data_IF_260601817574
#
_entry.id   IF_260601817574
#
_cell.length_a   1.000
_cell.length_b   1.000
_cell.length_c   1.000
_cell.angle_alpha   90.00
_cell.angle_beta   90.00
_cell.angle_gamma   90.00
#
_symmetry.space_group_name_H-M   'P 1'
#
loop_
_entity.id
_entity.type
_entity.pdbx_description
1 polymer ?
#
# COMPACT_ATOMS: atom_id res chain seq x y z
N UNK A 1 26.06 14.67 9.49
CA UNK A 1 24.92 16.01 9.98
C UNK A 1 23.80 15.83 8.74
N UNK A 2 23.01 14.82 8.15
CA UNK A 2 22.04 15.03 7.55
C UNK A 2 21.41 16.44 7.53
N UNK A 3 21.17 16.75 6.41
CA UNK A 3 20.56 18.28 6.17
C UNK A 3 19.07 17.52 6.27
N UNK A 4 17.85 18.02 7.57
CA UNK A 4 16.71 17.64 7.17
C UNK A 4 16.28 18.79 5.99
N UNK A 5 16.08 17.59 5.21
CA UNK A 5 15.11 18.37 4.00
C UNK A 5 13.83 18.59 4.85
N UNK A 6 13.70 19.79 3.86
CA UNK A 6 12.24 21.12 4.97
C UNK A 6 11.38 20.69 4.47
N UNK A 7 10.81 18.75 4.44
CA UNK A 7 10.01 18.17 4.30
C UNK A 7 8.94 18.76 5.30
N UNK A 8 7.68 18.83 4.94
CA UNK A 8 6.40 19.14 6.02
C UNK A 8 5.84 17.64 5.88
N UNK A 9 5.64 16.92 7.11
CA UNK A 9 4.90 16.10 7.65
C UNK A 9 3.43 16.39 7.46
N UNK A 10 2.57 15.41 6.81
CA UNK A 10 1.38 16.02 6.77
C UNK A 10 0.97 16.94 5.42
N UNK A 11 -0.67 16.88 5.92
CA UNK A 11 -1.47 17.61 4.33
C UNK A 11 -2.16 18.85 5.24
N UNK A 12 -1.45 20.39 4.32
CA UNK A 12 -3.24 21.58 4.69
C UNK A 12 -3.80 20.76 4.64
N UNK A 13 -4.85 21.75 5.36
CA UNK A 13 -6.45 21.54 5.53
C UNK A 13 -6.93 21.52 4.42
N UNK A 14 -6.56 22.51 3.16
CA UNK A 14 -7.21 22.37 1.89
C UNK A 14 -7.26 21.45 1.29
N UNK A 15 -6.08 20.09 1.43
CA UNK A 15 -5.90 19.07 0.49
C UNK A 15 -6.88 17.70 1.12
N UNK A 16 -7.60 17.58 2.86
CA UNK A 16 -8.63 17.54 3.09
C UNK A 16 -9.92 17.56 2.81
N UNK A 17 -9.96 19.19 2.57
CA UNK A 17 -11.19 19.58 2.58
C UNK A 17 -11.62 19.19 0.42
N UNK A 18 -10.64 19.14 -0.58
CA UNK A 18 -10.74 18.84 -1.84
C UNK A 18 -11.11 17.47 -1.52
N UNK A 19 -10.37 16.55 -1.10
CA UNK A 19 -10.86 15.23 -0.90
C UNK A 19 -11.99 14.63 -0.44
N UNK A 20 -12.99 15.64 0.69
CA UNK A 20 -13.60 15.58 0.95
C UNK A 20 -15.28 15.57 -0.03
N UNK A 21 -14.65 16.70 -0.80
CA UNK A 21 -15.73 17.19 -1.87
C UNK A 21 -15.26 16.63 -2.50
N UNK A 22 -14.65 15.57 -3.30
CA UNK A 22 -14.44 14.20 -4.31
C UNK A 22 -15.19 13.85 -3.60
N UNK A 23 -14.75 13.00 -2.61
CA UNK A 23 -15.58 12.14 -1.87
C UNK A 23 -16.70 12.04 -1.52
N UNK A 24 -17.70 12.81 -1.45
CA UNK A 24 -19.18 13.25 -1.44
C UNK A 24 -19.66 13.51 -2.82
N UNK A 25 -18.94 13.77 -3.72
CA UNK A 25 -19.36 13.63 -5.47
C UNK A 25 -19.93 12.48 -5.80
N UNK A 26 -18.35 11.03 -5.45
CA UNK A 26 -18.61 10.11 -5.70
C UNK A 26 -19.15 9.15 -5.31
N UNK A 27 -19.75 9.89 -3.29
CA UNK A 27 -20.65 8.80 -2.98
C UNK A 27 -22.07 8.96 -3.24
N UNK A 28 -22.79 10.32 -3.59
CA UNK A 28 -23.86 10.48 -4.66
C UNK A 28 -24.35 9.67 -5.55
N UNK A 29 -23.00 9.16 -6.67
CA UNK A 29 -23.00 8.45 -7.71
C UNK A 29 -23.56 7.27 -7.22
N UNK A 30 -22.68 6.61 -5.89
CA UNK A 30 -22.87 5.21 -5.61
C UNK A 30 -24.59 5.31 -4.07
N UNK A 31 -25.24 6.50 -4.04
CA UNK A 31 -26.29 6.11 -3.43
C UNK A 31 -26.06 6.07 -2.04
N UNK A 32 -24.68 6.57 -1.40
CA UNK A 32 -24.89 6.40 0.06
C UNK A 32 -24.86 8.27 0.49
N UNK A 33 -25.35 7.94 1.52
CA UNK A 33 -25.87 9.19 2.74
C UNK A 33 -24.81 9.52 3.35
N UNK A 34 -23.39 8.80 3.94
CA UNK A 34 -22.51 8.60 4.51
C UNK A 34 -21.62 7.41 4.30
N UNK A 35 -19.94 7.06 4.76
CA UNK A 35 -19.09 6.41 4.72
C UNK A 35 -18.95 6.14 6.19
N UNK A 36 -19.00 5.05 6.79
CA UNK A 36 -18.20 4.55 7.63
C UNK A 36 -16.99 4.01 7.85
N UNK A 37 -15.56 4.82 7.92
CA UNK A 37 -14.13 4.03 8.13
C UNK A 37 -13.86 3.79 9.48
N UNK A 38 -13.64 2.79 9.25
CA UNK A 38 -12.78 2.38 10.76
C UNK A 38 -11.58 1.74 10.67
N UNK A 39 -10.68 1.44 9.50
CA UNK A 39 -9.69 1.27 9.08
C UNK A 39 -8.46 2.54 9.29
N UNK A 40 -7.27 2.00 9.65
CA UNK A 40 -5.82 3.26 9.66
C UNK A 40 -6.07 3.87 8.30
N UNK A 41 -6.35 3.27 7.27
CA UNK A 41 -5.72 3.81 6.02
C UNK A 41 -6.93 4.74 5.54
N UNK A 42 -8.40 4.82 5.61
CA UNK A 42 -9.85 5.34 5.48
C UNK A 42 -9.59 6.40 6.62
N UNK A 43 -9.37 6.60 7.79
CA UNK A 43 -9.46 7.37 8.81
C UNK A 43 -8.61 8.30 8.47
N UNK A 44 -6.95 7.92 7.84
CA UNK A 44 -5.91 8.88 8.13
C UNK A 44 -6.54 9.69 6.29
N UNK A 45 -6.51 9.35 5.26
CA UNK A 45 -7.25 9.58 4.15
C UNK A 45 -8.04 10.81 4.78
N UNK A 46 -8.89 11.22 5.56
CA UNK A 46 -10.40 11.89 5.84
C UNK A 46 -10.02 12.80 6.86
N UNK A 47 -9.39 12.32 7.70
CA UNK A 47 -8.65 13.28 9.09
C UNK A 47 -7.17 13.31 9.41
N UNK A 48 -6.01 12.92 8.44
CA UNK A 48 -4.32 13.10 8.83
C UNK A 48 -4.56 12.50 10.17
N UNK A 49 -5.68 11.62 10.70
CA UNK A 49 -5.32 11.27 12.16
C UNK A 49 -4.46 10.29 12.36
N UNK A 50 -3.24 10.33 12.71
CA UNK A 50 -2.45 9.21 13.20
C UNK A 50 -2.40 8.66 14.85
N UNK A 51 -2.52 7.38 14.79
CA UNK A 51 -1.60 6.78 16.28
C UNK A 51 -1.06 5.64 16.41
N UNK A 52 -0.41 5.19 17.11
CA UNK A 52 -0.04 3.74 17.33
C UNK A 52 -0.40 3.14 18.06
N UNK A 53 -1.95 3.54 18.50
CA UNK A 53 -2.77 2.55 18.94
C UNK A 53 -3.71 1.72 18.11
N UNK A 54 -3.40 1.76 17.00
CA UNK A 54 -4.03 1.12 15.66
C UNK A 54 -3.91 -0.45 15.96
N UNK A 55 -3.20 -0.57 16.75
CA UNK A 55 -2.65 -2.25 17.30
C UNK A 55 -3.61 -2.76 18.27
N UNK A 56 -4.26 -1.88 18.95
CA UNK A 56 -5.45 -1.88 20.15
C UNK A 56 -6.50 -2.49 19.69
N UNK A 57 -6.81 -3.89 19.89
CA UNK A 57 -8.16 -4.56 19.18
C UNK A 57 -9.20 -3.93 20.29
N UNK A 58 -9.60 -3.76 21.62
CA UNK A 58 -10.31 -3.25 22.43
C UNK A 58 -10.45 -1.76 22.51
N UNK A 59 -10.20 -1.21 21.17
CA UNK A 59 -10.09 0.55 20.98
C UNK A 59 -10.50 0.76 19.76
N UNK A 60 -12.03 0.60 19.25
CA UNK A 60 -12.47 0.65 17.63
C UNK A 60 -12.40 2.56 17.65
N UNK A 61 -11.46 2.61 16.39
CA UNK A 61 -11.77 3.98 15.86
C UNK A 61 -12.96 4.15 14.42
N UNK A 62 -13.50 5.07 14.85
CA UNK A 62 -14.70 5.36 14.03
C UNK A 62 -14.54 6.63 12.92
N UNK A 63 -15.18 6.85 11.82
CA UNK A 63 -14.86 8.41 11.03
C UNK A 63 -16.11 8.15 10.35
N UNK A 64 -17.03 8.60 10.85
CA UNK A 64 -18.40 9.14 9.57
C UNK A 64 -18.34 10.31 8.96
N UNK A 65 -18.07 9.85 7.38
CA UNK A 65 -17.96 10.98 6.42
C UNK A 65 -19.32 10.98 5.84
N UNK A 66 -20.01 12.47 5.91
CA UNK A 66 -21.05 12.57 5.53
C UNK A 66 -21.18 13.01 4.01
N UNK A 67 -22.04 12.39 2.86
CA UNK A 67 -22.79 13.08 1.53
C UNK A 67 -22.55 14.89 1.64
N UNK A 68 -22.72 14.89 2.68
CA UNK A 68 -22.94 16.51 3.21
C UNK A 68 -22.66 17.06 4.22
N UNK A 69 -21.59 18.19 4.66
CA UNK A 69 -21.32 18.32 6.05
C UNK A 69 -19.79 17.99 6.00
N UNK A 70 -19.48 17.99 7.25
CA UNK A 70 -18.29 17.78 7.64
C UNK A 70 -17.78 16.40 8.40
N UNK A 71 -16.47 15.59 8.25
CA UNK A 71 -16.45 14.18 9.12
C UNK A 71 -16.93 14.45 10.10
N UNK A 72 -16.98 13.62 11.14
CA UNK A 72 -17.60 12.96 12.47
C UNK A 72 -16.53 12.08 13.03
N UNK A 73 -15.56 12.39 14.08
CA UNK A 73 -14.86 11.11 14.24
C UNK A 73 -15.41 10.91 16.00
N UNK A 74 -15.58 9.32 16.08
CA UNK A 74 -16.43 9.12 16.88
C UNK A 74 -15.05 7.39 17.93
N UNK A 75 -14.78 8.28 18.74
CA UNK A 75 -13.01 7.37 18.91
C UNK A 75 -13.25 7.46 20.64
N UNK A 76 -12.27 6.72 21.34
CA UNK A 76 -11.95 6.65 22.46
C UNK A 76 -11.63 8.18 22.89
N UNK A 77 -11.73 8.63 24.34
CA UNK A 77 -11.42 9.38 24.68
C UNK A 77 -9.85 9.86 24.39
N UNK A 78 -9.32 8.84 24.93
CA UNK A 78 -7.54 8.62 25.21
C UNK A 78 -7.05 9.19 23.46
N UNK A 79 -7.87 9.54 22.48
CA UNK A 79 -7.69 9.76 21.23
C UNK A 79 -7.84 10.86 20.92
N UNK A 80 -8.69 11.73 21.87
CA UNK A 80 -9.58 13.37 21.48
C UNK A 80 -8.58 14.62 21.38
N UNK A 81 -7.93 14.57 22.21
CA UNK A 81 -6.51 15.52 21.68
C UNK A 81 -5.16 15.44 20.84
N UNK A 82 -5.72 14.30 20.64
CA UNK A 82 -4.91 13.87 19.04
C UNK A 82 -5.39 14.09 17.85
N UNK A 83 -6.98 14.01 18.05
CA UNK A 83 -7.72 13.84 16.83
C UNK A 83 -7.88 15.82 16.73
N UNK A 84 -7.82 16.86 18.10
CA UNK A 84 -8.27 18.05 18.11
C UNK A 84 -7.25 18.22 17.47
N UNK A 85 -5.96 18.03 16.93
CA UNK A 85 -5.08 18.59 16.21
C UNK A 85 -5.04 17.94 14.81
N UNK A 86 -6.40 17.79 14.20
CA UNK A 86 -6.15 17.66 12.69
C UNK A 86 -7.40 18.83 12.16
N UNK A 87 -7.82 18.63 11.57
CA UNK A 87 -8.94 19.56 10.98
C UNK A 87 -10.36 19.41 11.11
N UNK A 88 -10.77 18.26 11.48
CA UNK A 88 -11.77 17.75 12.42
C UNK A 88 -12.52 18.65 13.40
N UNK A 89 -13.34 18.73 13.35
CA UNK A 89 -13.98 19.84 14.62
C UNK A 89 -15.40 18.90 14.78
N UNK A 90 -16.22 18.20 14.70
CA UNK A 90 -17.09 17.10 15.06
C UNK A 90 -16.33 15.71 15.79
N UNK A 91 -15.94 16.11 17.18
CA UNK A 91 -14.75 14.84 18.09
C UNK A 91 -16.07 14.28 18.71
N UNK A 92 -16.41 13.28 18.80
CA UNK A 92 -17.32 12.71 20.28
C UNK A 92 -16.35 11.64 20.79
N UNK A 93 -16.22 11.37 21.89
CA UNK A 93 -15.14 10.38 22.37
C UNK A 93 -16.00 9.97 23.43
N UNK A 94 -15.88 8.63 23.99
CA UNK A 94 -16.33 7.59 24.99
C UNK A 94 -15.21 7.03 25.69
N UNK A 95 -15.57 6.31 27.00
CA UNK A 95 -14.38 6.13 28.31
C UNK A 95 -14.68 4.92 27.31
N UNK A 96 -13.00 4.66 27.55
CA UNK A 96 -12.34 3.13 27.18
C UNK A 96 -11.24 2.88 27.95
N UNK A 97 -11.66 1.62 28.41
CA UNK A 97 -12.29 0.44 27.78
C UNK A 97 -14.24 0.60 28.51
N UNK A 98 -14.51 0.04 27.28
CA UNK A 98 -16.10 -0.07 27.95
C UNK A 98 -16.47 -1.30 27.50
N UNK A 99 -16.66 -2.37 28.09
CA UNK A 99 -16.87 -3.84 27.00
C UNK A 99 -18.55 -3.65 26.65
N UNK A 100 -19.30 -3.33 27.21
CA UNK A 100 -20.59 -3.25 27.31
C UNK A 100 -21.08 -1.85 26.42
N UNK A 101 -19.97 -1.11 25.46
CA UNK A 101 -20.16 -0.39 24.77
C UNK A 101 -19.25 0.06 24.44
N UNK A 102 -18.14 -0.19 23.48
CA UNK A 102 -16.84 0.33 22.64
C UNK A 102 -17.55 1.55 21.72
N UNK A 103 -18.40 2.51 22.01
CA UNK A 103 -18.32 3.48 21.22
C UNK A 103 -19.62 3.08 20.55
N UNK A 104 -20.37 2.38 20.24
CA UNK A 104 -20.82 1.77 19.19
C UNK A 104 -22.59 2.19 19.48
N UNK A 105 -23.20 3.02 20.95
CA UNK A 105 -24.46 3.86 21.34
C UNK A 105 -24.19 5.41 20.15
N UNK A 106 -22.83 5.65 20.43
CA UNK A 106 -22.83 6.68 20.24
C UNK A 106 -21.94 6.92 18.46
N UNK A 107 -21.03 5.92 18.09
CA UNK A 107 -21.58 5.62 16.83
C UNK A 107 -23.09 5.84 16.12
N UNK A 108 -24.30 4.76 16.69
CA UNK A 108 -25.29 4.50 16.39
C UNK A 108 -26.07 5.84 16.23
N UNK A 109 -25.64 6.74 17.13
CA UNK A 109 -26.41 7.86 16.94
C UNK A 109 -25.61 9.20 15.78
N UNK A 110 -24.13 8.99 15.76
CA UNK A 110 -23.66 9.39 14.91
C UNK A 110 -24.23 9.33 13.45
N UNK A 111 -24.35 8.23 13.10
CA UNK A 111 -24.89 7.58 11.58
C UNK A 111 -26.36 8.08 11.70
N UNK A 112 -27.29 8.06 12.25
CA UNK A 112 -28.62 8.51 12.75
C UNK A 112 -29.02 9.45 12.26
N UNK A 113 -27.98 10.62 12.87
CA UNK A 113 -27.97 12.29 12.72
C UNK A 113 -27.18 12.39 11.24
N UNK A 114 -26.94 11.90 10.32
CA UNK A 114 -26.35 12.47 9.45
C UNK A 114 -27.78 13.27 8.19
N UNK A 115 -27.39 13.91 7.41
CA UNK A 115 -28.91 13.86 6.31
C UNK A 115 -29.18 12.68 5.40
N UNK A 116 -29.96 12.51 5.57
CA UNK A 116 -30.76 11.14 4.83
C UNK A 116 -31.14 11.73 3.35
N UNK A 117 -31.11 11.11 2.21
CA UNK A 117 -31.56 11.03 0.93
C UNK A 117 -31.41 9.77 0.16
N UNK A 118 -30.68 8.66 0.61
CA UNK A 118 -30.86 7.37 0.02
C UNK A 118 -31.18 6.22 1.19
N UNK A 119 -31.21 6.48 2.03
CA UNK A 119 -30.97 5.60 3.22
C UNK A 119 -30.25 4.56 3.60
N UNK A 120 -29.09 5.34 3.17
CA UNK A 120 -27.99 4.26 3.05
C UNK A 120 -26.91 4.31 3.30
N UNK A 121 -25.41 3.81 4.03
CA UNK A 121 -24.78 4.18 4.52
C UNK A 121 -23.39 3.21 3.97
N UNK A 122 -22.17 3.74 3.43
CA UNK A 122 -21.49 2.62 2.79
C UNK A 122 -20.45 2.25 3.85
N UNK A 123 -19.70 1.06 4.48
CA UNK A 123 -19.00 0.21 4.98
C UNK A 123 -18.42 -0.62 5.00
N UNK A 124 -16.74 -0.61 5.46
CA UNK A 124 -15.84 -1.05 4.98
C UNK A 124 -15.91 -2.90 4.82
N UNK A 125 -16.73 -3.67 3.99
CA UNK A 125 -17.93 -5.01 4.15
C UNK A 125 -17.15 -5.61 3.22
N UNK A 126 -16.41 -4.87 1.68
CA UNK A 126 -16.32 -5.60 0.90
C UNK A 126 -15.15 -6.39 0.49
N UNK A 127 -14.42 -6.81 -0.72
CA UNK A 127 -13.07 -7.18 -1.48
C UNK A 127 -11.83 -6.55 -0.67
N UNK A 128 -11.02 -6.36 -0.43
CA UNK A 128 -9.79 -5.76 0.41
C UNK A 128 -9.67 -5.07 0.91
N UNK A 129 -10.91 -5.12 2.07
CA UNK A 129 -11.81 -3.79 3.14
C UNK A 129 -11.63 -4.99 4.04
N UNK A 130 -11.46 -4.05 5.77
CA UNK A 130 -11.43 -5.48 6.76
C UNK A 130 -12.54 -3.92 7.84
N UNK A 131 -13.65 -4.66 8.05
CA UNK A 131 -14.23 -3.74 9.58
C UNK A 131 -13.50 -3.77 10.83
N UNK A 132 -12.84 -3.12 11.11
CA UNK A 132 -11.78 -2.85 12.66
C UNK A 132 -13.15 -2.44 13.85
N UNK A 133 -14.32 -3.83 13.83
CA UNK A 133 -15.12 -3.43 14.94
C UNK A 133 -14.81 -5.43 15.08
N UNK A 134 -15.51 -5.85 16.38
CA UNK A 134 -16.11 -7.00 16.61
C UNK A 134 -17.65 -7.14 15.74
N UNK A 135 -17.37 -7.90 14.92
CA UNK A 135 -18.82 -8.60 13.99
C UNK A 135 -19.93 -8.87 14.75
N UNK A 136 -20.10 -9.12 16.23
CA UNK A 136 -21.23 -8.91 16.97
C UNK A 136 -21.65 -7.81 17.12
N UNK A 137 -20.84 -6.39 17.33
CA UNK A 137 -21.03 -5.35 17.50
C UNK A 137 -21.61 -4.58 16.26
N UNK A 138 -21.24 -5.01 15.28
CA UNK A 138 -21.71 -4.46 13.49
C UNK A 138 -22.90 -5.28 13.51
N UNK A 139 -23.12 -6.36 13.91
CA UNK A 139 -24.36 -7.08 14.02
C UNK A 139 -25.59 -6.12 14.99
N UNK A 140 -25.08 -5.82 16.36
CA UNK A 140 -25.60 -4.87 17.29
C UNK A 140 -25.96 -3.60 16.46
N UNK A 141 -24.95 -3.13 15.89
CA UNK A 141 -25.21 -1.82 15.34
C UNK A 141 -25.98 -1.39 14.17
N UNK A 142 -26.41 -2.61 13.34
CA UNK A 142 -26.87 -2.94 11.90
C UNK A 142 -28.44 -2.43 12.69
N UNK A 143 -28.80 -3.01 13.82
CA UNK A 143 -30.54 -3.08 14.25
C UNK A 143 -30.58 -1.65 15.02
N UNK A 144 -29.57 -1.20 15.37
CA UNK A 144 -29.94 0.07 16.00
C UNK A 144 -29.87 1.36 15.24
N UNK A 145 -29.14 1.31 13.71
CA UNK A 145 -29.61 2.26 12.66
C UNK A 145 -30.65 1.94 11.95
N UNK A 146 -30.93 3.16 11.25
CA UNK A 146 -32.60 3.08 10.71
C UNK A 146 -31.77 3.57 9.27
N UNK A 147 -30.98 3.85 8.54
CA UNK A 147 -30.18 3.60 7.51
C UNK A 147 -29.83 2.14 7.05
N UNK A 148 -29.46 1.43 5.88
CA UNK A 148 -29.08 0.24 5.83
C UNK A 148 -27.52 0.45 5.86
N UNK A 149 -26.52 -0.18 6.51
CA UNK A 149 -25.31 -0.45 6.15
C UNK A 149 -25.21 -1.34 5.11
N UNK A 150 -24.60 -0.81 3.94
CA UNK A 150 -24.38 -1.47 2.81
C UNK A 150 -22.94 -1.58 2.54
N UNK A 151 -22.32 -2.55 1.88
CA UNK A 151 -21.13 -2.44 1.16
C UNK A 151 -20.17 -1.03 0.24
N UNK A 152 -19.66 -0.44 1.30
CA UNK A 152 -19.16 1.13 0.63
C UNK A 152 -17.70 0.72 -0.22
N UNK A 153 -17.30 -0.81 -0.09
CA UNK A 153 -15.64 -0.63 -0.36
C UNK A 153 -15.43 -0.33 -1.67
N UNK A 154 -16.67 -0.32 -3.24
CA UNK A 154 -16.44 -0.07 -4.27
C UNK A 154 -16.44 1.62 -4.75
N UNK A 155 -17.20 2.35 -3.41
CA UNK A 155 -16.89 3.72 -3.56
C UNK A 155 -15.72 3.87 -2.54
N UNK A 156 -15.33 3.53 -1.65
CA UNK A 156 -13.94 4.24 -1.27
C UNK A 156 -12.57 3.74 -2.30
N UNK A 157 -12.36 2.54 -2.87
CA UNK A 157 -11.74 2.43 -3.55
C UNK A 157 -11.52 3.60 -4.88
N UNK A 158 -12.73 3.50 -5.05
CA UNK A 158 -13.13 4.71 -6.17
C UNK A 158 -12.56 6.04 -5.95
N UNK A 159 -12.41 7.05 -4.41
CA UNK A 159 -12.14 7.95 -3.81
C UNK A 159 -10.72 7.39 -4.27
N UNK A 160 -9.66 6.55 -3.25
CA UNK A 160 -8.70 6.68 -2.85
C UNK A 160 -7.58 5.78 -4.56
N UNK A 161 -8.36 5.65 -5.51
CA UNK A 161 -7.27 4.99 -6.31
C UNK A 161 -6.97 5.57 -7.33
N UNK A 162 -7.57 7.07 -7.73
CA UNK A 162 -6.90 8.42 -7.97
C UNK A 162 -6.09 8.78 -7.23
N UNK A 163 -5.09 9.21 -6.97
CA UNK A 163 -3.91 10.10 -5.75
C UNK A 163 -4.10 11.71 -6.49
N UNK A 164 -3.95 12.48 -5.73
CA UNK A 164 -3.84 14.24 -5.57
C UNK A 164 -1.90 13.86 -5.91
N UNK A 165 -1.51 15.23 -6.37
CA UNK A 165 -0.20 15.11 -6.17
C UNK A 165 0.23 14.99 -5.34
N UNK A 166 -0.61 15.64 -4.67
CA UNK A 166 0.39 15.83 -2.64
C UNK A 166 0.91 14.42 -2.52
N UNK A 167 -0.71 13.26 -2.15
CA UNK A 167 -0.45 11.46 -2.21
C UNK A 167 0.90 11.66 -2.77
N UNK A 168 1.29 11.84 -3.90
CA UNK A 168 2.19 10.95 -5.32
C UNK A 168 3.43 11.49 -4.80
N UNK A 169 3.60 12.61 -4.22
CA UNK A 169 4.88 13.25 -3.25
C UNK A 169 5.26 12.62 -2.48
N UNK A 170 4.22 11.96 -2.02
CA UNK A 170 4.66 11.09 0.15
C UNK A 170 5.27 9.62 -0.97
N UNK A 171 4.39 9.19 -1.93
CA UNK A 171 5.17 8.07 -2.56
C UNK A 171 6.41 8.13 -3.56
N UNK A 172 6.55 9.27 -3.74
CA UNK A 172 8.02 10.04 -4.80
C UNK A 172 8.96 10.19 -3.30
N UNK A 173 8.41 10.33 -2.37
CA UNK A 173 9.54 10.25 -1.63
C UNK A 173 9.96 8.99 -0.83
N UNK A 174 8.94 8.47 -0.49
CA UNK A 174 9.64 6.94 0.05
C UNK A 174 10.14 6.43 -0.78
N UNK A 175 9.89 6.36 -2.30
CA UNK A 175 10.43 5.55 -3.07
C UNK A 175 11.78 6.00 -3.12
N UNK A 176 12.42 6.97 -3.34
CA UNK A 176 13.75 7.86 -3.20
C UNK A 176 14.36 7.31 -2.17
N UNK A 177 13.76 7.46 -0.52
CA UNK A 177 14.53 6.51 0.40
C UNK A 177 14.47 5.74 0.30
N UNK A 178 13.99 4.70 -0.45
CA UNK A 178 14.43 2.88 -0.11
C UNK A 178 14.86 2.26 -1.40
N UNK A 179 15.27 3.42 -2.39
CA UNK A 179 16.05 3.56 -3.64
C UNK A 179 17.59 3.60 -3.14
N UNK A 180 17.73 4.78 -2.27
CA UNK A 180 18.90 5.09 -1.75
C UNK A 180 19.66 3.49 -1.26
N UNK A 181 18.83 3.34 0.36
CA UNK A 181 18.71 2.21 0.94
C UNK A 181 19.03 1.14 -0.09
N UNK A 182 18.65 0.63 -0.76
CA UNK A 182 18.80 -0.23 -1.48
C UNK A 182 20.49 -0.11 -2.24
N UNK A 183 20.71 1.07 -2.90
CA UNK A 183 21.92 1.35 -3.81
C UNK A 183 22.73 1.13 -2.75
N UNK A 184 22.86 1.37 -1.12
CA UNK A 184 24.03 1.54 -0.34
C UNK A 184 24.16 -0.28 -0.10
N UNK A 185 23.07 -1.19 -0.28
CA UNK A 185 22.98 -2.37 1.00
C UNK A 185 24.22 -3.05 0.59
N UNK A 186 24.82 -3.12 -0.61
CA UNK A 186 25.65 -3.86 -0.93
C UNK A 186 27.37 -3.47 -0.58
N UNK A 187 27.63 -2.47 0.01
CA UNK A 187 28.24 -1.84 1.03
C UNK A 187 28.80 -2.65 2.06
N UNK A 188 27.57 -2.95 2.76
CA UNK A 188 27.64 -2.95 4.23
C UNK A 188 27.02 -4.36 4.20
N UNK A 189 26.81 -5.62 3.19
CA UNK A 189 26.29 -6.91 3.41
C UNK A 189 27.45 -7.77 2.69
N UNK A 190 28.12 -9.17 3.77
CA UNK A 190 29.09 -9.75 3.02
C UNK A 190 28.37 -11.37 2.79
N UNK A 191 29.46 -11.81 1.96
CA UNK A 191 29.18 -13.49 2.20
C UNK A 191 29.55 -14.14 3.80
N UNK A 192 28.79 -14.66 4.25
CA UNK A 192 28.59 -15.27 5.69
C UNK A 192 27.32 -14.73 6.64
N UNK A 193 27.07 -12.92 5.91
CA UNK A 193 25.92 -12.33 6.55
C UNK A 193 24.82 -13.48 6.54
N UNK A 194 23.81 -13.13 7.71
CA UNK A 194 22.27 -13.99 7.38
C UNK A 194 21.57 -12.81 6.62
N UNK A 195 20.31 -13.53 6.00
CA UNK A 195 19.45 -13.21 5.31
C UNK A 195 18.83 -12.01 6.56
N UNK A 196 18.72 -12.58 7.77
CA UNK A 196 17.95 -11.39 9.19
C UNK A 196 19.21 -10.55 8.50
N UNK A 197 20.98 -10.42 9.12
CA UNK A 197 21.39 -9.13 9.02
C UNK A 197 21.29 -8.25 7.91
N UNK A 198 21.05 -9.06 7.01
CA UNK A 198 21.07 -7.96 5.57
C UNK A 198 19.76 -7.33 5.86
N UNK A 199 18.44 -7.83 5.92
CA UNK A 199 16.97 -7.26 6.04
C UNK A 199 17.23 -5.90 7.49
N UNK A 200 18.18 -6.56 8.37
CA UNK A 200 18.33 -5.12 9.55
C UNK A 200 19.08 -4.10 8.77
N UNK A 201 20.13 -4.44 8.53
CA UNK A 201 20.73 -3.09 7.81
C UNK A 201 19.93 -2.60 7.11
N UNK A 202 19.51 -3.21 6.23
CA UNK A 202 18.19 -2.14 5.50
C UNK A 202 17.26 -1.80 6.08
N UNK A 203 16.68 -1.95 7.15
CA UNK A 203 15.47 -1.13 8.14
C UNK A 203 16.43 -0.58 8.73
N UNK A 204 17.92 -0.04 8.86
CA UNK A 204 18.07 0.91 9.94
C UNK A 204 18.65 1.98 8.36
N UNK A 205 19.23 1.19 7.81
CA UNK A 205 19.67 2.54 6.85
C UNK A 205 18.18 3.61 6.29
N UNK A 206 16.78 2.79 6.15
CA UNK A 206 15.32 3.25 5.89
C UNK A 206 15.32 4.01 7.18
N UNK A 207 15.43 3.72 8.32
CA UNK A 207 14.94 4.37 9.39
C UNK A 207 15.71 5.61 9.24
N UNK A 208 17.11 5.77 8.76
CA UNK A 208 18.21 6.83 8.99
C UNK A 208 17.96 8.00 7.91
N UNK A 209 17.47 7.63 7.06
CA UNK A 209 16.82 8.12 5.68
C UNK A 209 16.32 8.83 5.82
N UNK A 210 14.85 8.54 7.15
CA UNK A 210 13.65 9.17 7.12
C UNK A 210 12.60 8.43 6.81
N UNK A 211 12.53 7.23 6.65
CA UNK A 211 10.96 6.60 6.59
C UNK A 211 10.42 6.02 7.37
N UNK A 212 9.21 6.61 7.82
CA UNK A 212 8.17 6.78 9.33
C UNK A 212 7.84 5.43 9.87
N UNK A 213 7.60 4.26 8.81
CA UNK A 213 7.43 2.83 9.06
C UNK A 213 7.84 2.27 8.01
N UNK A 214 8.40 0.93 8.80
CA UNK A 214 8.73 -0.07 7.68
C UNK A 214 7.67 -1.34 8.26
N UNK A 215 6.24 -0.99 7.83
CA UNK A 215 5.73 -2.29 7.83
C UNK A 215 5.55 -3.57 7.33
N UNK A 216 6.33 -3.83 6.13
CA UNK A 216 6.90 -4.78 5.03
C UNK A 216 8.47 -4.67 5.11
N UNK A 217 8.49 -6.39 5.29
CA UNK A 217 9.93 -6.43 4.86
C UNK A 217 10.57 -7.19 4.59
N UNK A 218 9.98 -8.08 3.47
CA UNK A 218 10.44 -9.88 2.95
C UNK A 218 12.04 -9.74 3.07
N UNK A 219 12.00 -11.13 2.76
CA UNK A 219 13.71 -11.53 2.51
C UNK A 219 13.92 -12.81 2.41
N UNK A 220 14.55 -13.54 1.19
CA UNK A 220 15.06 -15.09 1.15
C UNK A 220 16.36 -15.05 -0.09
N UNK A 221 16.88 -15.84 0.50
CA UNK A 221 17.90 -16.19 -0.31
C UNK A 221 18.27 -17.62 -0.66
N UNK A 222 18.98 -18.00 -1.84
CA UNK A 222 19.02 -19.51 -2.39
C UNK A 222 19.92 -19.80 -3.81
N UNK A 223 20.57 -20.53 -3.78
CA UNK A 223 21.90 -21.06 -5.19
C UNK A 223 20.75 -20.69 -6.48
N UNK A 224 21.40 -19.37 -6.92
CA UNK A 224 20.84 -19.01 -8.36
C UNK A 224 19.48 -18.13 -8.24
N UNK A 225 18.67 -18.58 -6.98
CA UNK A 225 16.99 -18.18 -7.17
C UNK A 225 16.42 -18.32 -5.49
N UNK A 226 15.31 -17.34 -5.45
CA UNK A 226 14.80 -17.60 -4.30
C UNK A 226 13.35 -18.86 -4.21
N UNK A 227 13.25 -19.37 -3.03
CA UNK A 227 12.21 -20.68 -3.55
C UNK A 227 10.98 -20.03 -2.67
N UNK A 228 10.49 -18.68 -2.37
CA UNK A 228 9.70 -18.03 -2.32
C UNK A 228 9.54 -16.35 -1.75
N UNK A 229 9.41 -15.59 -1.90
CA UNK A 229 8.98 -13.84 -1.99
C UNK A 229 8.49 -13.50 -0.88
N UNK A 230 7.95 -13.69 -0.01
CA UNK A 230 6.96 -13.15 0.94
C UNK A 230 7.45 -13.48 2.04
N UNK A 231 8.41 -14.45 2.77
CA UNK A 231 8.82 -14.82 3.66
C UNK A 231 9.18 -13.72 4.38
N UNK A 232 9.94 -14.31 5.96
CA UNK A 232 9.99 -13.57 6.77
C UNK A 232 11.88 -13.87 6.72
N UNK A 233 13.00 -13.11 6.34
CA UNK A 233 14.16 -13.31 6.91
C UNK A 233 14.63 -14.29 7.95
N UNK A 234 15.27 -15.56 7.13
CA UNK A 234 16.22 -16.47 8.38
C UNK A 234 17.44 -16.27 8.57
N UNK A 235 18.08 -17.39 9.63
CA UNK A 235 19.54 -17.15 10.04
C UNK A 235 20.49 -17.88 8.97
N UNK A 236 19.71 -18.10 7.72
CA UNK A 236 20.46 -18.64 6.38
C UNK A 236 21.48 -17.70 6.40
N UNK A 237 22.61 -18.60 5.92
CA UNK A 237 23.92 -17.48 5.75
C UNK A 237 24.26 -17.54 4.07
N UNK A 238 24.46 -16.14 3.59
CA UNK A 238 24.72 -15.91 2.52
C UNK A 238 25.91 -16.70 2.14
N UNK A 239 25.87 -17.68 0.62
CA UNK A 239 26.90 -18.04 0.21
C UNK A 239 27.31 -18.11 -1.23
N UNK A 240 28.30 -17.99 -2.16
CA UNK A 240 28.44 -17.76 -3.24
C UNK A 240 27.80 -18.37 -4.28
N UNK A 241 27.12 -17.70 -4.87
CA UNK A 241 26.22 -17.76 -5.89
C UNK A 241 24.81 -17.91 -5.81
N UNK A 242 24.40 -17.40 -4.03
CA UNK A 242 23.22 -17.39 -3.96
C UNK A 242 22.72 -15.98 -4.65
N UNK A 243 21.72 -15.86 -5.19
CA UNK A 243 20.73 -14.92 -4.68
C UNK A 243 20.22 -13.97 -3.61
N UNK A 244 20.33 -13.03 -3.54
CA UNK A 244 19.17 -12.63 -2.57
C UNK A 244 18.69 -11.39 -2.53
N UNK A 245 17.39 -11.63 -2.60
CA UNK A 245 15.56 -10.90 -2.60
C UNK A 245 15.32 -9.89 -1.72
N UNK A 246 15.29 -9.27 -1.43
CA UNK A 246 14.92 -8.48 -0.62
C UNK A 246 13.50 -7.23 -1.18
N UNK A 247 12.20 -7.37 -0.15
CA UNK A 247 11.22 -6.62 -0.79
C UNK A 247 10.93 -5.74 0.21
N UNK A 248 10.46 -4.45 0.28
CA UNK A 248 9.74 -3.49 1.76
C UNK A 248 8.39 -3.11 0.51
N UNK A 249 7.83 -3.10 1.63
CA UNK A 249 6.98 -1.73 1.80
C UNK A 249 7.07 -0.53 3.13
N UNK A 250 7.57 0.11 2.78
CA UNK A 250 8.27 1.49 3.90
C UNK A 250 7.21 2.50 3.57
N UNK A 251 7.23 3.50 4.50
CA UNK A 251 5.90 4.53 4.52
C UNK A 251 6.63 6.05 4.36
N UNK A 252 5.85 6.75 3.72
CA UNK A 252 6.02 7.95 4.21
C UNK A 252 4.37 8.75 4.34
N UNK A 253 4.39 9.42 5.62
CA UNK A 253 2.86 9.73 6.04
C UNK A 253 1.64 9.00 5.84
N UNK A 254 2.24 7.47 5.87
CA UNK A 254 1.19 6.64 5.76
C UNK A 254 1.21 5.81 4.38
N UNK A 255 1.72 6.74 3.33
CA UNK A 255 2.03 6.40 2.07
C UNK A 255 3.00 5.08 1.48
N UNK A 256 2.75 4.25 1.12
CA UNK A 256 3.54 3.24 0.88
C UNK A 256 4.36 3.38 -0.24
N UNK A 257 5.73 2.84 -0.54
CA UNK A 257 6.17 2.49 -1.99
C UNK A 257 6.33 0.57 -1.78
N UNK A 258 6.24 0.11 -2.28
CA UNK A 258 6.32 -0.99 -2.70
C UNK A 258 7.62 -1.86 -3.90
N UNK A 259 8.08 -2.25 -3.75
CA UNK A 259 9.07 -2.77 -4.48
C UNK A 259 10.22 -3.71 -4.13
N UNK A 260 11.47 -4.68 -4.88
CA UNK A 260 12.16 -5.58 -4.61
C UNK A 260 13.18 -5.16 -5.43
N UNK A 261 14.08 -5.36 -5.07
CA UNK A 261 15.53 -5.86 -5.53
C UNK A 261 16.26 -6.70 -4.88
N UNK A 262 17.36 -7.07 -6.17
CA UNK A 262 17.93 -8.93 -6.19
C UNK A 262 19.53 -8.64 -6.13
N UNK A 263 19.99 -9.28 -5.33
CA UNK A 263 21.42 -9.39 -5.43
C UNK A 263 21.89 -10.44 -5.66
N UNK A 264 23.60 -10.58 -6.34
CA UNK A 264 24.12 -11.73 -6.68
C UNK A 264 25.47 -12.07 -5.44
N UNK A 265 25.01 -12.64 -4.37
CA UNK A 265 26.08 -12.37 -3.76
C UNK A 265 27.48 -13.55 -4.37
N UNK A 266 28.38 -12.95 -4.25
CA UNK A 266 29.51 -13.11 -5.38
C UNK A 266 29.26 -13.26 -7.03
N UNK A 267 29.61 -14.27 -7.57
CA UNK A 267 28.90 -14.83 -8.75
C UNK A 267 27.91 -15.37 -9.02
N UNK A 268 26.79 -14.35 -9.70
CA UNK A 268 25.64 -15.23 -10.16
C UNK A 268 25.78 -16.11 -11.13
N UNK A 269 24.93 -17.33 -11.06
CA UNK A 269 25.20 -18.25 -12.10
C UNK A 269 24.15 -17.54 -13.55
N UNK A 270 25.35 -18.47 -14.73
CA UNK A 270 24.51 -17.80 -15.62
C UNK A 270 22.69 -17.79 -16.54
N UNK A 271 22.23 -18.86 -15.88
CA UNK A 271 20.60 -18.43 -15.74
C UNK A 271 19.83 -17.62 -15.30
N UNK A 272 20.64 -17.39 -13.07
CA UNK A 272 20.02 -16.39 -12.87
C UNK A 272 20.09 -15.31 -13.27
N UNK A 273 21.52 -14.90 -14.19
CA UNK A 273 21.81 -13.29 -14.54
C UNK A 273 20.54 -13.38 -15.89
N UNK A 274 20.61 -14.34 -16.86
CA UNK A 274 19.67 -14.35 -17.84
C UNK A 274 17.85 -14.41 -17.80
N UNK A 275 17.89 -14.65 -16.40
CA UNK A 275 16.10 -14.93 -15.66
C UNK A 275 15.92 -13.66 -15.54
N UNK A 276 16.70 -12.53 -14.48
CA UNK A 276 17.03 -11.63 -14.03
C UNK A 276 16.63 -10.47 -15.33
N UNK A 277 17.54 -10.55 -16.29
CA UNK A 277 17.29 -9.62 -17.73
C UNK A 277 15.79 -9.98 -18.40
N UNK A 278 15.23 -11.06 -17.85
CA UNK A 278 14.52 -11.43 -18.73
C UNK A 278 13.19 -10.61 -17.73
N UNK A 279 13.13 -10.70 -16.45
CA UNK A 279 12.14 -10.17 -15.37
C UNK A 279 11.97 -8.05 -15.83
N UNK A 280 13.26 -7.83 -15.79
CA UNK A 280 13.43 -6.52 -16.01
C UNK A 280 13.05 -6.10 -17.08
N UNK A 281 13.17 -6.72 -18.45
CA UNK A 281 12.74 -6.42 -19.64
C UNK A 281 11.21 -7.03 -20.18
N UNK A 282 10.69 -7.86 -19.14
CA UNK A 282 8.72 -7.74 -18.75
C UNK A 282 8.51 -6.66 -17.74
N UNK A 283 9.31 -5.81 -17.02
CA UNK A 283 9.17 -4.21 -15.97
C UNK A 283 8.84 -3.79 -17.11
N UNK A 284 10.19 -3.37 -17.74
CA UNK A 284 10.03 -2.53 -19.10
C UNK A 284 8.43 -2.30 -19.97
N UNK A 285 8.37 -3.75 -20.69
CA UNK A 285 7.01 -3.95 -20.85
C UNK A 285 5.70 -3.11 -20.47
N UNK A 286 5.74 -3.58 -18.77
CA UNK A 286 4.45 -3.32 -18.17
C UNK A 286 4.62 -1.85 -17.94
N UNK A 287 6.29 -0.92 -17.62
CA UNK A 287 5.90 0.41 -17.57
C UNK A 287 5.65 1.04 -18.92
N UNK A 288 5.61 0.50 -20.06
CA UNK A 288 5.52 0.99 -21.29
C UNK A 288 4.12 1.50 -21.80
N UNK A 289 3.60 0.44 -21.22
CA UNK A 289 2.00 -0.34 -20.87
C UNK A 289 0.91 0.50 -20.50
N UNK A 290 1.61 0.86 -19.27
CA UNK A 290 1.11 1.69 -17.73
C UNK A 290 0.65 3.08 -18.57
N UNK A 291 -0.33 3.38 -19.33
CA UNK A 291 -0.54 5.12 -19.53
C UNK A 291 -2.38 4.87 -19.71
N UNK A 292 -2.51 6.29 -19.59
CA UNK A 292 -3.85 6.61 -19.80
C UNK A 292 -4.78 6.16 -20.52
N UNK A 293 -5.99 5.14 -20.23
CA UNK A 293 -7.33 4.52 -21.54
C UNK A 293 -6.23 3.08 -21.50
N UNK A 294 -5.18 2.60 -21.07
CA UNK A 294 -5.18 1.19 -21.16
C UNK A 294 -5.68 0.41 -19.72
N UNK A 295 -5.78 -0.91 -19.80
CA UNK A 295 -6.14 -1.27 -18.79
C UNK A 295 -5.46 -1.94 -18.19
N UNK A 296 -5.71 -2.38 -17.00
CA UNK A 296 -4.61 -3.06 -15.90
C UNK A 296 -4.15 -4.75 -16.79
N UNK A 297 -5.24 -5.26 -17.40
CA UNK A 297 -5.13 -6.26 -17.72
C UNK A 297 -3.96 -6.05 -19.20
N UNK A 298 -4.33 -5.27 -19.53
CA UNK A 298 -3.17 -4.35 -20.94
C UNK A 298 -1.61 -4.65 -20.01
N UNK A 299 -1.82 -3.81 -19.18
CA UNK A 299 -0.46 -4.27 -18.83
C UNK A 299 0.42 -5.01 -18.06
N UNK A 300 -0.43 -6.08 -17.49
CA UNK A 300 -0.45 -7.47 -17.24
C UNK A 300 0.14 -8.06 -18.93
N UNK A 301 -0.88 -8.45 -19.65
CA UNK A 301 -0.37 -9.09 -20.74
C UNK A 301 0.95 -8.93 -21.49
N UNK A 302 1.83 -7.28 -21.37
CA UNK A 302 2.68 -7.14 -22.27
C UNK A 302 3.80 -7.21 -21.04
N UNK A 303 3.62 -7.63 -19.94
CA UNK A 303 4.83 -8.48 -18.91
C UNK A 303 4.48 -10.01 -19.42
N UNK A 304 3.25 -10.71 -19.45
CA UNK A 304 3.21 -12.11 -19.61
C UNK A 304 3.63 -12.61 -20.56
N UNK A 305 3.40 -11.91 -21.96
CA UNK A 305 4.13 -12.20 -23.43
C UNK A 305 5.80 -12.16 -23.38
N UNK A 306 6.37 -11.30 -22.40
CA UNK A 306 7.69 -11.15 -22.48
C UNK A 306 8.45 -12.33 -21.15
N UNK A 307 7.83 -12.99 -20.02
CA UNK A 307 7.65 -13.91 -19.12
C UNK A 307 7.35 -14.94 -20.00
N UNK A 308 6.18 -15.06 -20.55
CA UNK A 308 6.26 -16.77 -21.95
C UNK A 308 7.61 -16.69 -22.88
N UNK A 309 7.96 -15.87 -23.60
CA UNK A 309 8.83 -15.70 -24.75
C UNK A 309 10.46 -16.16 -23.85
N UNK A 310 10.58 -15.36 -22.51
CA UNK A 310 11.65 -16.03 -21.83
C UNK A 310 11.70 -17.34 -21.06
N UNK A 311 10.68 -18.27 -21.06
CA UNK A 311 10.73 -19.61 -20.66
C UNK A 311 10.30 -19.89 -19.49
N UNK A 312 9.64 -18.65 -18.73
CA UNK A 312 8.99 -19.01 -17.21
C UNK A 312 8.32 -20.63 -17.34
N UNK A 313 8.25 -21.34 -16.24
CA UNK A 313 7.97 -22.55 -15.86
C UNK A 313 6.59 -22.22 -15.65
N UNK A 314 6.26 -21.45 -14.53
CA UNK A 314 4.63 -20.76 -14.26
C UNK A 314 5.16 -19.87 -13.26
N UNK A 315 3.71 -18.94 -13.31
CA UNK A 315 3.62 -17.84 -12.43
C UNK A 315 2.47 -18.08 -11.68
N UNK A 316 3.11 -18.58 -10.42
CA UNK A 316 2.56 -18.37 -9.53
C UNK A 316 1.48 -17.13 -8.25
N UNK A 317 2.32 -16.31 -8.59
CA UNK A 317 2.23 -15.28 -8.14
C UNK A 317 0.45 -14.11 -8.18
N UNK A 318 -0.30 -14.89 -9.01
CA UNK A 318 -1.39 -14.39 -9.92
C UNK A 318 -1.78 -13.42 -10.32
N UNK A 319 -0.70 -11.88 -10.05
CA UNK A 319 -0.98 -10.94 -10.55
C UNK A 319 0.53 -10.29 -10.59
N UNK A 320 0.56 -9.59 -11.67
CA UNK A 320 2.24 -9.28 -12.04
C UNK A 320 1.79 -7.13 -11.64
N UNK A 321 1.59 -7.19 -10.51
CA UNK A 321 1.52 -5.94 -10.16
C UNK A 321 -0.45 -5.35 -9.16
N UNK A 322 -0.12 -4.18 -8.61
CA UNK A 322 -1.38 -3.99 -7.94
C UNK A 322 -1.31 -2.47 -8.10
N UNK A 323 -2.38 -1.54 -7.20
CA UNK A 323 -2.75 -0.43 -6.86
C UNK A 323 -1.68 -0.08 -5.81
N UNK A 324 -1.31 0.92 -5.44
CA UNK A 324 -0.61 1.57 -4.03
C UNK A 324 -1.23 2.76 -3.84
N UNK A 325 -1.05 2.95 -2.20
CA UNK A 325 -0.95 4.02 -1.71
C UNK A 325 -1.49 4.24 0.09
N UNK A 326 -1.97 4.41 0.76
CA UNK A 326 -2.12 4.17 2.48
C UNK A 326 -2.37 2.66 2.76
N UNK A 327 -2.31 1.70 1.65
CA UNK A 327 -2.52 0.25 2.15
C UNK A 327 -0.79 0.15 1.00
N UNK A 328 -0.23 -1.12 1.60
CA UNK A 328 0.77 -1.66 0.74
C UNK A 328 -0.02 -2.20 -0.44
N UNK A 329 -1.29 -3.27 -0.51
CA UNK A 329 -1.81 -3.51 -1.59
C UNK A 329 -3.36 -2.44 -1.46
N UNK A 330 -3.85 -1.87 -2.71
CA UNK A 330 -4.88 -1.52 -3.11
C UNK A 330 -5.14 -1.86 -4.69
N UNK A 331 -6.31 -2.19 -5.24
CA UNK A 331 -7.18 -1.97 -6.38
C UNK A 331 -6.17 -1.11 -7.24
N UNK A 332 -6.29 -1.27 -8.29
CA UNK A 332 -6.64 -2.24 -9.25
C UNK A 332 -5.64 -3.36 -9.24
N UNK A 333 -5.55 -4.61 -10.07
CA UNK A 333 -5.08 -5.08 -10.18
C UNK A 333 -4.05 -5.98 -10.84
N UNK A 334 -2.94 -5.76 -12.13
CA UNK A 334 -2.44 -5.95 -13.14
C UNK A 334 -2.77 -7.50 -13.60
N UNK A 335 -3.57 -8.45 -13.54
CA UNK A 335 -4.37 -9.89 -13.54
C UNK A 335 -5.42 -9.35 -14.80
N UNK A 336 -4.97 -11.24 -15.36
CA UNK A 336 -6.70 -11.42 -16.77
C UNK A 336 -7.41 -10.90 -15.59
N UNK A 337 -8.80 -10.49 -16.59
CA UNK A 337 -10.06 -10.40 -16.11
C UNK A 337 -9.92 -8.99 -15.65
N UNK A 338 -9.07 -8.20 -14.97
CA UNK A 338 -9.13 -6.89 -14.46
C UNK A 338 -8.97 -5.93 -15.54
N UNK A 339 -10.31 -5.33 -16.13
CA UNK A 339 -10.83 -4.31 -16.73
C UNK A 339 -10.28 -2.83 -16.79
N UNK A 340 -9.84 -2.71 -15.53
CA UNK A 340 -9.85 -1.12 -14.30
C UNK A 340 -9.21 -0.41 -15.83
N UNK A 341 -9.78 0.82 -16.46
CA UNK A 341 -9.01 1.57 -17.45
C UNK A 341 -8.45 2.60 -16.17
N UNK A 342 -6.81 2.65 -16.18
CA UNK A 342 -5.72 3.71 -15.79
C UNK A 342 -6.51 4.84 -16.62
N UNK A 343 -6.04 5.97 -15.63
CA UNK A 343 -6.25 6.96 -15.42
C UNK A 343 -5.20 7.98 -14.85
N UNK A 344 -4.92 8.98 -15.14
CA UNK A 344 -3.85 9.73 -14.52
C UNK A 344 -4.22 10.09 -12.98
N UNK A 345 -3.22 10.07 -12.44
CA UNK A 345 -2.97 9.81 -10.83
C UNK A 345 -3.21 8.53 -10.08
N UNK A 346 -3.42 7.57 -10.37
CA UNK A 346 -3.00 6.40 -10.39
C UNK A 346 -2.00 5.79 -10.07
N UNK A 347 -1.34 5.03 -9.16
CA UNK A 347 -0.07 4.24 -8.77
C UNK A 347 -0.31 3.18 -8.69
N UNK A 348 0.79 2.65 -9.55
CA UNK A 348 0.63 0.97 -9.42
C UNK A 348 2.16 0.31 -9.24
N UNK A 349 2.12 -0.67 -8.60
CA UNK A 349 3.11 -1.74 -9.00
C UNK A 349 3.65 -2.28 -10.01
N UNK A 350 4.33 -2.23 -10.93
CA UNK A 350 5.03 -3.18 -11.98
C UNK A 350 5.83 -4.60 -11.44
N UNK A 351 5.59 -5.59 -11.26
CA UNK A 351 5.72 -6.48 -10.41
C UNK A 351 5.87 -7.94 -10.82
N UNK A 352 6.55 -8.16 -12.03
CA UNK A 352 6.61 -9.19 -13.06
C UNK A 352 7.53 -10.65 -12.38
N UNK A 353 7.53 -11.67 -12.17
CA UNK A 353 8.03 -12.64 -11.48
C UNK A 353 7.78 -14.03 -12.48
N UNK A 354 9.13 -14.70 -12.32
CA UNK A 354 9.23 -15.95 -13.27
C UNK A 354 9.83 -17.09 -12.19
N UNK A 355 9.65 -18.39 -12.35
CA UNK A 355 9.99 -19.47 -11.60
C UNK A 355 11.09 -19.51 -13.43
N UNK A 356 12.37 -19.89 -13.16
CA UNK A 356 12.97 -19.99 -14.30
C UNK A 356 13.70 -21.67 -14.03
N UNK A 357 13.51 -21.88 -12.71
CA UNK A 357 13.90 -22.99 -12.49
C UNK A 357 13.27 -23.84 -11.56
N UNK A 358 12.82 -25.35 -11.50
CA UNK A 358 11.98 -25.81 -10.00
C UNK A 358 13.13 -24.92 -8.40
N UNK A 359 11.61 -24.27 -7.47
CA UNK A 359 12.25 -23.59 -6.37
C UNK A 359 13.29 -22.38 -6.74
N UNK A 360 13.32 -21.58 -7.98
CA UNK A 360 14.13 -20.83 -8.36
C UNK A 360 13.65 -19.70 -8.73
N UNK A 361 12.98 -18.63 -8.07
CA UNK A 361 11.92 -17.70 -8.40
C UNK A 361 13.02 -16.34 -8.33
N UNK A 362 12.50 -15.77 -9.23
CA UNK A 362 13.15 -14.06 -9.26
C UNK A 362 12.24 -13.35 -9.96
N UNK A 363 12.11 -12.10 -9.19
CA UNK A 363 10.82 -10.89 -9.50
C UNK A 363 11.57 -9.75 -9.69
N UNK A 364 10.91 -8.80 -10.38
CA UNK A 364 11.38 -7.29 -10.48
C UNK A 364 10.67 -6.24 -10.21
N UNK A 365 10.47 -5.54 -9.23
CA UNK A 365 9.42 -4.67 -9.17
C UNK A 365 9.80 -3.14 -9.17
N UNK A 366 8.30 -2.01 -9.58
CA UNK A 366 8.53 -0.67 -9.62
C UNK A 366 7.78 0.03 -9.43
N UNK A 367 7.54 1.21 -9.18
CA UNK A 367 6.42 1.98 -8.47
C UNK A 367 5.94 3.00 -9.62
N UNK A 368 5.05 2.87 -9.81
CA UNK A 368 4.76 4.08 -11.43
C UNK A 368 3.95 4.93 -10.53
N UNK A 369 3.59 6.30 -10.94
CA UNK A 369 2.68 6.94 -11.45
C UNK A 369 1.99 7.10 -12.64
N UNK A 370 0.41 6.78 -13.20
CA UNK A 370 0.04 7.41 -14.02
C UNK A 370 0.27 8.92 -14.38
N UNK A 371 0.62 9.09 -15.80
CA UNK A 371 0.73 10.76 -15.89
C UNK A 371 -0.29 11.22 -17.27
N UNK A 372 -0.54 12.08 -17.48
CA UNK A 372 -1.83 12.73 -18.54
C UNK A 372 -0.89 11.95 -19.94
N UNK A 373 -0.22 11.37 -19.98
CA UNK A 373 0.52 10.75 -21.53
C UNK A 373 1.20 9.56 -21.59
N UNK A 374 1.28 8.70 -20.07
CA UNK A 374 1.80 7.79 -20.12
C UNK A 374 1.94 7.65 -18.46
N UNK A 375 3.67 7.38 -17.78
CA UNK A 375 3.57 7.14 -16.57
C UNK A 375 4.88 7.36 -15.83
N UNK A 376 4.73 7.95 -14.71
CA UNK A 376 6.70 8.60 -14.18
C UNK A 376 6.89 7.81 -13.44
N UNK A 377 7.84 7.04 -13.44
CA UNK A 377 9.21 5.80 -12.57
C UNK A 377 9.11 6.84 -11.14
N UNK A 378 8.22 6.67 -10.17
CA UNK A 378 8.21 6.97 -8.96
C UNK A 378 9.63 6.48 -7.99
N UNK A 379 10.36 4.92 -8.42
CA UNK A 379 11.13 4.17 -7.79
C UNK A 379 12.35 4.87 -8.58
N UNK A 380 13.67 4.37 -8.08
CA UNK A 380 14.96 4.80 -8.68
C UNK A 380 15.25 3.45 -9.13
N UNK A 381 15.40 3.71 -10.72
CA UNK A 381 15.33 2.26 -11.64
C UNK A 381 16.48 1.23 -11.30
N UNK A 382 16.43 -0.23 -11.25
CA UNK A 382 17.40 -0.96 -10.78
C UNK A 382 17.89 -0.85 -11.98
N UNK A 383 19.49 -1.07 -12.38
CA UNK A 383 20.36 -1.61 -13.58
C UNK A 383 19.33 -2.86 -14.22
N UNK A 384 20.07 -3.01 -15.21
CA UNK A 384 19.79 -4.30 -15.99
C UNK A 384 20.67 -5.56 -15.34
N UNK A 385 21.65 -5.18 -15.07
CA UNK A 385 22.49 -6.23 -14.26
C UNK A 385 22.06 -6.39 -12.97
N UNK A 386 22.50 -7.26 -12.48
CA UNK A 386 22.64 -8.09 -11.02
C UNK A 386 23.65 -6.65 -10.27
N UNK A 387 23.21 -6.11 -8.67
CA UNK A 387 24.02 -5.85 -8.03
C UNK A 387 24.93 -7.27 -7.46
N UNK A 388 25.94 -6.48 -6.81
CA UNK A 388 26.90 -7.67 -6.48
C UNK A 388 27.48 -7.50 -4.89
N UNK A 389 27.07 -8.10 -4.05
CA UNK A 389 27.92 -8.35 -2.65
C UNK A 389 28.77 -9.36 -2.91
N UNK A 390 30.16 -8.65 -2.25
CA UNK A 390 31.17 -9.54 -2.10
C UNK A 390 31.31 -10.04 -0.74
#
# INVERSE_FOLDING_TARGET
>A
MHQRDGFAHGFETVEFERRLARAQTIMRRHKFDALLCTTPANIRYFTGFDTMFWESPTRPWFVVVPAAGDPIAVIPEVGGPVMARTWVKDIRTWPAPRPEDDGTTLLAAALSGTPRRFGRIGAELGREMALRMPVAQFIELRSRVSPELADGAPCIWEIRMVKTEAEIDRIRRICGIAGQAYEALPAGVHIGDSERDACRRLRADLTERGADAIPYLAGASGPGGVPEIIGSPRDRRLEGGDLLFIDTGSTCDGYFCDFDRNYAVGAAPDAARRAHEIVWDATEAGIKAARPGATTEDVWRSMADVLSGGGTLENNVGRLGHGLGLQLTEPPSNMPGDRTILQAGMVLTIEPGMEYAPGKMIVHEEDVAITADGCELLTPRAPRELWSIR
#
